data_IF_845640481151
#
_entry.id   IF_845640481151
#
_cell.length_a   1.000
_cell.length_b   1.000
_cell.length_c   1.000
_cell.angle_alpha   90.00
_cell.angle_beta   90.00
_cell.angle_gamma   90.00
#
_symmetry.space_group_name_H-M   'P 1'
#
loop_
_entity.id
_entity.type
_entity.pdbx_description
1 polymer ?
#
# COMPACT_ATOMS: atom_id res chain seq x y z
N UNK A 1 1.88 -34.01 -20.54
CA UNK A 1 1.48 -34.36 -19.00
C UNK A 1 1.22 -33.01 -18.95
N UNK A 2 0.03 -32.34 -18.77
CA UNK A 2 -0.32 -31.02 -17.82
C UNK A 2 0.13 -30.71 -16.70
N UNK A 3 0.34 -29.48 -16.52
CA UNK A 3 -0.18 -28.89 -15.94
C UNK A 3 0.10 -27.01 -15.92
N UNK A 4 -1.03 -26.11 -16.39
CA UNK A 4 -1.03 -24.61 -16.26
C UNK A 4 -0.13 -24.14 -15.52
N UNK A 5 1.25 -23.45 -16.10
CA UNK A 5 1.67 -22.38 -15.12
C UNK A 5 0.56 -21.03 -15.52
N UNK A 6 0.00 -21.46 -13.98
CA UNK A 6 -1.27 -20.30 -14.03
C UNK A 6 -0.32 -18.80 -14.26
N UNK A 7 -1.44 -18.30 -15.31
CA UNK A 7 -1.19 -16.75 -15.46
C UNK A 7 -1.36 -15.70 -14.28
N UNK A 8 -0.96 -15.46 -13.29
CA UNK A 8 -1.06 -14.77 -12.09
C UNK A 8 -0.41 -13.66 -12.71
N UNK A 9 -0.74 -13.51 -13.98
CA UNK A 9 -0.78 -11.75 -14.92
C UNK A 9 -1.89 -10.45 -13.95
N UNK A 10 -0.99 -10.57 -12.92
CA UNK A 10 -1.70 -9.26 -12.13
C UNK A 10 -0.98 -8.17 -13.29
N UNK A 11 -2.32 -7.61 -14.09
CA UNK A 11 -2.02 -6.59 -15.04
C UNK A 11 -1.66 -5.28 -13.31
N UNK A 12 -0.55 -4.77 -12.69
CA UNK A 12 -0.15 -3.96 -12.37
C UNK A 12 0.28 -2.80 -13.27
N UNK A 13 0.19 -1.76 -13.59
CA UNK A 13 0.52 -0.76 -13.78
C UNK A 13 2.00 -0.49 -13.54
N UNK A 14 3.18 -0.90 -14.69
CA UNK A 14 5.10 -0.64 -14.23
C UNK A 14 4.57 1.01 -13.27
N UNK A 15 5.86 1.08 -12.35
CA UNK A 15 6.12 2.34 -12.20
C UNK A 15 6.21 3.49 -13.15
N UNK A 16 6.24 3.11 -14.11
CA UNK A 16 7.35 4.34 -15.33
C UNK A 16 5.74 4.52 -15.88
N UNK A 17 4.10 4.01 -15.77
CA UNK A 17 2.71 4.30 -16.15
C UNK A 17 3.11 6.12 -15.03
N UNK A 18 3.31 6.25 -14.48
CA UNK A 18 2.41 7.25 -13.09
C UNK A 18 3.34 8.11 -13.25
N UNK A 19 2.30 9.50 -13.47
CA UNK A 19 3.05 10.77 -13.47
C UNK A 19 3.88 11.91 -12.54
N UNK A 20 3.19 11.31 -11.46
CA UNK A 20 3.81 11.96 -10.22
C UNK A 20 3.60 10.75 -8.87
N UNK A 21 4.47 10.70 -8.03
CA UNK A 21 4.12 10.05 -6.88
C UNK A 21 4.21 10.55 -5.46
N UNK A 22 3.53 10.93 -4.74
CA UNK A 22 3.69 11.70 -3.58
C UNK A 22 3.38 10.61 -2.22
N UNK A 23 4.29 11.08 -1.47
CA UNK A 23 3.74 10.39 0.16
C UNK A 23 2.87 11.33 0.95
N UNK A 24 1.83 10.78 0.95
CA UNK A 24 0.76 11.71 1.73
C UNK A 24 0.78 11.57 3.41
N UNK A 25 1.79 10.44 3.91
CA UNK A 25 1.30 10.59 5.46
C UNK A 25 2.80 8.96 5.41
N UNK A 26 2.93 8.69 6.80
CA UNK A 26 3.54 7.67 7.37
C UNK A 26 2.97 8.15 8.94
N UNK A 27 3.23 6.47 9.34
CA UNK A 27 2.79 6.11 10.81
C UNK A 27 3.63 4.77 11.18
N UNK A 28 4.33 4.82 12.56
CA UNK A 28 4.85 3.98 12.90
C UNK A 28 4.22 2.71 13.92
N UNK A 29 4.33 1.24 14.16
CA UNK A 29 3.99 0.31 14.97
C UNK A 29 4.48 0.92 16.21
N UNK A 30 3.37 0.14 16.73
CA UNK A 30 3.39 0.79 18.66
C UNK A 30 5.11 0.32 19.13
N UNK A 31 5.28 -0.92 18.71
CA UNK A 31 6.84 -1.60 18.73
C UNK A 31 7.85 -0.70 17.93
N UNK A 32 7.97 0.34 16.78
CA UNK A 32 8.66 0.64 16.06
C UNK A 32 9.24 -0.14 15.13
N UNK A 33 9.01 -1.26 15.18
CA UNK A 33 9.24 -2.91 14.49
C UNK A 33 8.53 -2.01 13.03
N UNK A 34 7.51 -1.69 11.95
CA UNK A 34 7.14 -1.75 11.32
C UNK A 34 6.88 0.09 11.22
N UNK A 35 7.41 0.83 10.07
CA UNK A 35 6.77 2.15 9.34
C UNK A 35 5.77 1.56 8.40
N UNK A 36 4.83 2.47 8.16
CA UNK A 36 3.72 2.26 7.33
C UNK A 36 3.90 3.38 6.43
N UNK A 37 3.95 3.51 4.86
CA UNK A 37 3.68 5.11 4.39
C UNK A 37 2.92 5.10 3.18
N UNK A 38 1.82 5.97 3.24
CA UNK A 38 0.64 5.95 2.24
C UNK A 38 1.61 6.61 1.24
N UNK A 39 1.01 6.40 0.22
CA UNK A 39 1.52 7.48 -1.14
C UNK A 39 0.29 7.32 -2.33
N UNK A 40 0.33 8.41 -3.07
CA UNK A 40 -0.85 8.66 -3.86
C UNK A 40 -0.26 8.44 -5.33
N UNK A 41 -1.13 7.92 -5.99
CA UNK A 41 -0.63 8.22 -7.37
C UNK A 41 -1.74 8.60 -8.10
N UNK A 42 -1.40 9.62 -8.81
CA UNK A 42 -2.79 10.24 -9.80
C UNK A 42 -2.71 9.53 -11.12
N UNK A 43 -3.76 9.11 -11.54
CA UNK A 43 -4.61 8.29 -12.47
C UNK A 43 -4.91 9.57 -13.59
N UNK A 44 -5.03 9.33 -15.00
CA UNK A 44 -5.30 9.99 -16.41
C UNK A 44 -6.67 10.11 -15.98
N UNK A 45 -7.50 10.24 -14.72
CA UNK A 45 -8.54 11.26 -15.03
C UNK A 45 -8.73 11.69 -13.56
N UNK A 46 -10.20 11.89 -12.94
CA UNK A 46 -10.05 12.58 -11.71
C UNK A 46 -10.08 11.27 -10.35
N UNK A 47 -9.51 10.27 -10.40
CA UNK A 47 -8.71 9.37 -9.40
C UNK A 47 -7.48 8.99 -9.15
N UNK A 48 -7.19 8.94 -7.84
CA UNK A 48 -6.28 8.86 -7.21
C UNK A 48 -5.65 6.85 -6.78
N UNK A 49 -5.12 6.11 -7.37
CA UNK A 49 -4.49 5.47 -6.85
C UNK A 49 -3.55 5.17 -5.67
N UNK A 50 -4.11 5.27 -4.37
CA UNK A 50 -3.33 5.28 -3.18
C UNK A 50 -3.19 3.64 -2.86
N UNK A 51 -1.61 3.55 -2.36
CA UNK A 51 -1.23 2.17 -1.53
C UNK A 51 -0.29 2.96 -0.54
N UNK A 52 -0.22 1.81 0.45
CA UNK A 52 0.18 1.35 1.72
C UNK A 52 1.45 0.27 1.78
N UNK A 53 2.69 1.14 2.22
CA UNK A 53 3.67 0.74 1.39
C UNK A 53 4.26 0.19 3.67
N UNK A 54 4.32 -1.14 3.61
CA UNK A 54 4.90 -1.50 4.95
C UNK A 54 6.49 -1.75 4.48
N UNK A 55 6.94 -1.21 5.58
CA UNK A 55 9.05 -1.06 5.93
C UNK A 55 9.14 -1.99 6.79
N UNK A 56 9.71 -3.41 7.03
CA UNK A 56 10.19 -4.00 8.16
C UNK A 56 11.40 -3.52 8.44
N UNK A 57 11.53 -2.89 9.82
CA UNK A 57 12.76 -1.66 10.01
C UNK A 57 14.00 -2.85 10.57
N UNK A 58 13.85 -3.83 10.72
CA UNK A 58 14.75 -4.75 11.21
C UNK A 58 15.54 -5.60 9.95
N UNK A 59 14.35 -5.94 9.13
CA UNK A 59 15.34 -6.66 7.85
C UNK A 59 15.09 -5.92 6.62
N UNK A 60 14.57 -4.38 6.52
CA UNK A 60 14.96 -3.55 5.49
C UNK A 60 13.62 -3.88 4.52
N UNK A 61 12.89 -5.25 4.62
CA UNK A 61 12.13 -5.51 3.97
C UNK A 61 11.01 -4.53 3.69
N UNK A 62 9.97 -4.47 1.92
CA UNK A 62 9.18 -3.71 2.02
C UNK A 62 7.53 -4.29 1.52
N UNK A 63 6.66 -4.41 1.87
CA UNK A 63 5.63 -4.90 1.08
C UNK A 63 4.52 -4.09 0.66
N UNK A 64 3.63 -4.24 -0.16
CA UNK A 64 2.38 -3.76 -0.58
C UNK A 64 1.39 -4.38 0.39
N UNK A 65 0.86 -3.49 1.84
CA UNK A 65 -0.41 -4.35 1.96
C UNK A 65 -1.67 -3.75 1.94
N UNK A 66 -1.89 -2.60 1.05
CA UNK A 66 -3.20 -1.85 0.72
C UNK A 66 -2.85 -0.99 -0.47
N UNK A 67 -3.70 -1.16 -1.16
CA UNK A 67 -4.10 -0.67 -2.66
C UNK A 67 -5.46 -0.33 -3.13
N UNK A 68 -6.39 0.69 -3.46
CA UNK A 68 -7.22 0.83 -3.67
C UNK A 68 -7.13 2.39 -4.39
N UNK A 69 -7.90 2.79 -5.16
CA UNK A 69 -8.66 3.98 -6.49
C UNK A 69 -9.39 4.64 -5.16
N UNK A 70 -9.13 5.64 -5.52
CA UNK A 70 -10.33 6.64 -4.36
C UNK A 70 -9.92 8.25 -5.52
N UNK A 71 -11.36 8.58 -5.33
CA UNK A 71 -11.85 10.21 -5.33
C UNK A 71 -11.28 11.31 -4.86
N UNK A 72 -10.49 10.89 -3.60
CA UNK A 72 -10.41 11.82 -2.24
C UNK A 72 -9.35 11.55 -1.98
N UNK A 73 -8.10 12.60 -1.71
CA UNK A 73 -6.78 12.60 -1.38
C UNK A 73 -6.93 12.45 0.43
N UNK A 74 -7.52 11.57 1.00
CA UNK A 74 -7.65 11.14 2.62
C UNK A 74 -7.26 9.90 2.80
N UNK A 75 -6.45 9.52 3.54
CA UNK A 75 -5.96 8.83 3.45
C UNK A 75 -5.17 8.14 5.35
N UNK A 76 -6.21 7.63 6.04
CA UNK A 76 -6.39 7.54 7.39
C UNK A 76 -5.81 6.28 7.54
N UNK A 77 -4.28 6.23 8.65
CA UNK A 77 -3.50 5.36 8.93
C UNK A 77 -3.96 5.08 10.26
N UNK A 78 -3.93 4.12 10.95
CA UNK A 78 -3.79 4.07 12.64
C UNK A 78 -3.67 2.10 12.99
N UNK A 79 -2.78 2.26 13.77
CA UNK A 79 -2.23 0.95 14.32
C UNK A 79 -3.05 0.48 15.61
N UNK A 80 -3.27 -1.04 15.16
CA UNK A 80 -4.40 -0.58 16.46
C UNK A 80 -3.68 -2.18 17.28
N UNK A 81 -2.52 -2.64 16.58
CA UNK A 81 -1.58 -3.17 17.71
C UNK A 81 -0.48 -3.35 16.70
N UNK A 82 0.98 -4.03 17.14
CA UNK A 82 1.75 -3.91 15.99
C UNK A 82 1.71 -5.10 14.90
N UNK A 83 0.54 -6.02 15.23
CA UNK A 83 -0.14 -7.18 14.09
C UNK A 83 -1.13 -6.84 13.36
N UNK A 84 -1.61 -5.43 13.38
CA UNK A 84 -2.69 -4.94 13.14
C UNK A 84 -2.85 -3.35 12.51
N UNK A 85 -2.80 -3.30 11.22
CA UNK A 85 -2.95 -2.10 11.01
C UNK A 85 -4.46 -1.37 10.53
N UNK A 86 -5.11 -0.20 11.14
CA UNK A 86 -6.56 0.32 9.80
C UNK A 86 -6.44 1.08 9.08
N UNK A 87 -6.60 0.32 7.72
CA UNK A 87 -6.42 2.07 6.57
C UNK A 87 -7.62 2.20 6.00
N UNK A 88 -8.13 3.52 6.19
CA UNK A 88 -9.46 4.03 5.51
C UNK A 88 -10.83 3.03 5.93
N UNK A 89 -10.13 2.77 7.64
CA UNK A 89 -11.58 1.36 7.92
C UNK A 89 -11.80 -0.09 8.18
N UNK A 90 -10.76 -0.22 7.03
CA UNK A 90 -10.15 -1.65 7.08
C UNK A 90 -9.50 -1.89 7.80
N UNK A 91 -9.29 -3.16 8.34
CA UNK A 91 -8.25 -3.99 9.72
C UNK A 91 -7.51 -4.78 8.22
N UNK A 92 -6.33 -4.75 8.67
CA UNK A 92 -5.05 -5.35 8.15
C UNK A 92 -4.66 -6.04 8.97
N UNK A 93 -3.89 -7.15 8.85
CA UNK A 93 -3.63 -8.34 10.12
C UNK A 93 -2.00 -8.07 8.45
N UNK A 94 -1.14 -7.98 9.51
CA UNK A 94 0.53 -8.09 8.95
C UNK A 94 1.36 -9.23 9.28
#
# INVERSE_FOLDING_TARGET
MIISCNCYLLYGRSSQDYKSVYEIGSTESPDWEYTARSFMYENAGDSYTVFVRLTDKKSGREKNIYQEEQKNLDVRMKWMSNGIIQINGRRIRI
#
